data_IF_098737518736
#
_entry.id   IF_098737518736
#
_cell.length_a   1.000
_cell.length_b   1.000
_cell.length_c   1.000
_cell.angle_alpha   90.00
_cell.angle_beta   90.00
_cell.angle_gamma   90.00
#
_symmetry.space_group_name_H-M   'P 1'
#
loop_
_entity.id
_entity.type
_entity.pdbx_description
1 polymer ?
#
# COMPACT_ATOMS: atom_id res chain seq x y z
N UNK A 1 -25.27 -4.60 -4.51
CA UNK A 1 -24.00 -5.77 -3.91
C UNK A 1 -22.92 -4.47 -2.58
N UNK A 2 -23.47 -4.84 -1.47
CA UNK A 2 -22.72 -3.75 -0.93
C UNK A 2 -20.78 -4.42 -0.80
N UNK A 3 -20.51 -3.41 -1.84
CA UNK A 3 -18.65 -3.29 -2.13
C UNK A 3 -18.16 -2.46 -0.85
N UNK A 4 -16.94 -2.64 -0.44
CA UNK A 4 -16.05 -1.98 0.40
C UNK A 4 -14.54 -1.42 -0.27
N UNK A 5 -14.53 -0.45 -0.32
CA UNK A 5 -12.88 -0.60 -0.65
C UNK A 5 -11.61 -0.74 0.30
N UNK A 6 -11.00 -1.40 -0.49
CA UNK A 6 -9.55 -1.68 0.37
C UNK A 6 -8.46 -1.40 -0.03
N UNK A 7 -8.33 0.11 0.22
CA UNK A 7 -6.98 0.57 0.26
C UNK A 7 -5.72 -0.23 0.99
N UNK A 8 -4.69 -0.34 -0.03
CA UNK A 8 -3.50 -1.24 0.39
C UNK A 8 -2.26 -0.35 -0.30
N UNK A 9 -1.83 -0.70 1.12
CA UNK A 9 -0.14 0.58 1.48
C UNK A 9 0.83 -0.55 1.14
N UNK A 10 1.71 0.06 0.81
CA UNK A 10 3.25 -0.99 0.64
C UNK A 10 4.39 0.02 1.48
N UNK A 11 5.21 -1.19 2.03
CA UNK A 11 6.27 -0.68 2.49
C UNK A 11 7.36 -0.82 1.72
N UNK A 12 8.33 0.13 0.85
CA UNK A 12 8.71 -0.10 0.02
C UNK A 12 10.50 -0.52 0.04
N UNK A 13 10.96 -0.70 1.27
CA UNK A 13 11.88 -1.16 1.58
C UNK A 13 11.36 -2.80 1.54
N UNK A 14 10.82 -3.26 2.06
CA UNK A 14 9.93 -4.70 2.09
C UNK A 14 9.81 -5.37 0.72
N UNK A 15 10.30 -4.90 -0.24
CA UNK A 15 9.61 -5.06 -1.69
C UNK A 15 11.02 -4.80 -2.31
N UNK A 16 12.28 -4.54 -1.83
CA UNK A 16 13.89 -4.58 -2.51
C UNK A 16 14.60 -5.32 -1.74
N UNK A 17 14.36 -5.27 -0.85
CA UNK A 17 15.32 -6.33 0.12
C UNK A 17 15.02 -8.02 -0.01
N UNK A 18 14.25 -8.10 -0.99
CA UNK A 18 13.72 -9.61 -1.33
C UNK A 18 14.81 -10.20 -2.10
N UNK A 19 14.78 -11.24 -3.02
CA UNK A 19 15.48 -12.33 -4.11
C UNK A 19 14.80 -11.60 -4.83
N UNK A 20 13.69 -10.74 -5.47
CA UNK A 20 13.85 -10.13 -6.60
C UNK A 20 14.04 -8.76 -6.68
N UNK A 21 14.31 -8.64 -8.57
CA UNK A 21 14.71 -7.76 -8.59
C UNK A 21 13.95 -6.33 -8.33
N UNK A 22 14.29 -4.91 -7.88
CA UNK A 22 14.18 -4.16 -7.53
C UNK A 22 14.48 -2.93 -8.33
N UNK A 23 13.83 -2.12 -8.79
CA UNK A 23 14.13 -0.45 -9.43
C UNK A 23 13.09 0.34 -9.53
N UNK A 24 14.32 1.86 -8.77
CA UNK A 24 13.89 2.78 -8.61
C UNK A 24 13.09 3.45 -9.88
N UNK A 25 12.05 4.22 -9.89
CA UNK A 25 11.14 4.64 -10.47
C UNK A 25 12.42 6.06 -11.33
N UNK A 26 11.62 6.73 -12.22
CA UNK A 26 13.00 7.42 -13.20
C UNK A 26 13.21 8.55 -12.62
N UNK A 27 11.97 9.11 -11.27
CA UNK A 27 11.86 10.09 -10.54
C UNK A 27 13.14 9.98 -9.17
N UNK A 28 13.78 8.76 -9.37
CA UNK A 28 15.00 8.38 -8.47
C UNK A 28 14.42 7.65 -6.87
N UNK A 29 15.35 7.66 -6.07
CA UNK A 29 15.02 6.42 -5.10
C UNK A 29 13.54 7.35 -3.85
N UNK A 30 12.51 6.60 -3.78
CA UNK A 30 11.48 7.03 -3.07
C UNK A 30 11.82 7.26 -1.92
N UNK A 31 10.77 8.03 -1.45
CA UNK A 31 10.43 8.61 0.14
C UNK A 31 10.33 7.40 0.92
N UNK A 32 11.24 7.31 2.34
CA UNK A 32 10.91 6.30 3.28
C UNK A 32 9.39 6.33 3.65
N UNK A 33 8.74 6.50 2.58
CA UNK A 33 7.48 6.23 3.51
C UNK A 33 6.49 5.04 2.81
N UNK A 34 5.54 4.96 3.57
CA UNK A 34 4.50 4.17 3.05
C UNK A 34 3.76 4.23 1.77
N UNK A 35 4.17 3.85 0.30
CA UNK A 35 3.18 3.79 -1.28
C UNK A 35 1.88 3.14 -1.06
N UNK A 36 1.28 4.36 -2.26
CA UNK A 36 -0.05 2.78 -2.35
C UNK A 36 0.39 2.16 -3.25
N UNK A 37 0.09 0.86 -3.16
CA UNK A 37 -0.04 -0.54 -3.72
C UNK A 37 -1.61 0.12 -4.66
N UNK A 38 -2.44 -0.42 -4.04
CA UNK A 38 -4.43 -0.16 -4.99
C UNK A 38 -4.97 0.21 -3.73
N UNK A 39 -6.11 0.50 -4.40
CA UNK A 39 -7.50 0.52 -4.21
C UNK A 39 -8.26 -0.30 -4.63
N UNK A 40 -8.66 -1.73 -3.71
CA UNK A 40 -9.54 -2.53 -4.36
C UNK A 40 -11.32 -2.64 -3.95
N UNK A 41 -11.94 -2.37 -4.54
CA UNK A 41 -13.19 -3.00 -4.66
C UNK A 41 -13.42 -4.19 -4.32
N UNK A 42 -14.12 -4.97 -2.99
CA UNK A 42 -14.30 -6.24 -2.69
C UNK A 42 -15.37 -6.42 -2.38
N UNK A 43 -16.30 -7.61 -2.02
CA UNK A 43 -17.72 -7.88 -1.56
C UNK A 43 -17.42 -8.20 0.03
N UNK A 44 -18.18 -8.37 0.38
CA UNK A 44 -18.45 -8.47 2.33
C UNK A 44 -17.92 -9.62 2.66
N UNK A 45 -18.31 -10.77 1.55
CA UNK A 45 -18.16 -12.23 1.43
C UNK A 45 -17.01 -12.65 1.29
N UNK A 46 -15.67 -11.98 0.90
CA UNK A 46 -13.86 -12.42 0.68
C UNK A 46 -13.98 -12.16 -0.68
N UNK A 47 -14.94 -12.06 -1.59
CA UNK A 47 -14.69 -12.25 -3.15
C UNK A 47 -14.59 -10.80 -4.13
N UNK A 48 -13.72 -10.93 -4.42
CA UNK A 48 -13.57 -9.52 -5.31
C UNK A 48 -14.09 -9.23 -6.61
N UNK A 49 -14.64 -8.15 -7.74
CA UNK A 49 -14.79 -7.79 -9.15
C UNK A 49 -13.48 -7.67 -9.57
N UNK A 50 -12.74 -8.13 -10.81
CA UNK A 50 -12.03 -7.22 -11.29
C UNK A 50 -12.10 -7.28 -12.82
N UNK A 51 -11.30 -6.73 -13.51
CA UNK A 51 -11.45 -5.93 -15.22
C UNK A 51 -12.86 -5.72 -15.71
N UNK A 52 -13.31 -5.14 -14.70
CA UNK A 52 -14.70 -5.15 -15.23
C UNK A 52 -15.15 -4.31 -16.53
N UNK A 53 -14.36 -3.25 -16.95
CA UNK A 53 -14.11 -2.86 -17.98
C UNK A 53 -12.60 -2.51 -18.75
N UNK A 54 -12.51 -4.07 -19.29
CA UNK A 54 -11.38 -4.18 -20.21
C UNK A 54 -10.67 -3.22 -21.21
N UNK A 55 -11.17 -3.02 -22.03
CA UNK A 55 -11.50 -1.76 -22.82
C UNK A 55 -11.16 -0.12 -22.43
N UNK A 56 -12.01 -0.01 -20.97
CA UNK A 56 -11.73 1.02 -20.36
C UNK A 56 -10.11 0.95 -20.05
N UNK A 57 -8.75 1.73 -21.30
CA UNK A 57 -7.57 2.34 -21.02
C UNK A 57 -7.70 3.30 -19.76
N UNK A 58 -6.47 3.54 -18.88
CA UNK A 58 -5.71 4.90 -18.30
C UNK A 58 -6.29 5.87 -19.45
N UNK A 59 -6.57 7.00 -18.88
CA UNK A 59 -6.58 8.27 -19.78
C UNK A 59 -6.23 9.41 -18.68
N UNK A 60 -4.59 9.38 -19.22
CA UNK A 60 -3.42 10.23 -18.16
C UNK A 60 -4.03 11.78 -18.32
N UNK A 61 -4.49 11.96 -19.06
CA UNK A 61 -5.23 13.77 -19.32
C UNK A 61 -5.76 13.87 -18.17
N UNK A 62 -6.56 13.41 -17.53
CA UNK A 62 -7.97 12.82 -16.68
C UNK A 62 -7.22 13.29 -15.17
N UNK A 63 -5.76 12.79 -15.22
CA UNK A 63 -5.10 12.58 -13.84
C UNK A 63 -4.09 13.11 -13.93
N UNK A 64 -4.07 14.26 -14.86
CA UNK A 64 -2.61 15.44 -15.26
C UNK A 64 -2.34 16.02 -13.84
N UNK A 65 -2.73 16.49 -13.16
CA UNK A 65 -2.34 16.99 -12.14
C UNK A 65 -2.53 16.49 -11.02
N UNK A 66 -3.15 15.12 -10.72
CA UNK A 66 -2.29 14.45 -9.54
C UNK A 66 -0.85 13.26 -10.14
N UNK A 67 -0.51 13.13 -11.40
CA UNK A 67 0.71 12.35 -11.80
C UNK A 67 2.16 12.90 -10.77
N UNK A 68 2.33 14.04 -10.69
CA UNK A 68 3.55 14.42 -9.73
C UNK A 68 2.99 14.16 -8.46
N UNK A 69 2.38 13.90 -7.83
CA UNK A 69 1.78 13.39 -6.47
C UNK A 69 1.78 11.60 -6.34
N UNK A 70 1.38 11.19 -7.74
CA UNK A 70 1.14 9.60 -7.88
C UNK A 70 3.04 9.27 -8.26
N UNK A 71 4.00 9.74 -8.91
CA UNK A 71 5.23 9.50 -8.76
C UNK A 71 6.09 9.32 -7.34
N UNK A 72 5.42 9.82 -6.58
CA UNK A 72 5.82 9.87 -4.68
C UNK A 72 5.17 8.98 -4.04
N UNK A 73 3.90 8.85 -4.42
CA UNK A 73 2.99 8.31 -2.86
C UNK A 73 2.69 6.44 -3.80
N UNK A 74 2.75 6.50 -5.34
CA UNK A 74 2.47 5.05 -5.45
C UNK A 74 3.15 4.53 -6.85
N UNK A 75 4.82 4.93 -6.39
CA UNK A 75 5.81 4.47 -7.31
C UNK A 75 5.56 2.63 -7.56
N UNK A 76 6.17 2.68 -8.91
CA UNK A 76 6.25 1.74 -9.24
C UNK A 76 8.08 1.04 -9.17
N UNK A 77 8.45 -0.17 -8.21
CA UNK A 77 9.26 -0.39 -7.83
C UNK A 77 9.83 -1.68 -9.15
N UNK A 78 9.14 -1.81 -9.75
CA UNK A 78 8.96 -2.99 -11.07
C UNK A 78 10.38 -2.72 -11.88
N UNK A 79 11.17 -3.88 -12.46
CA UNK A 79 12.17 -4.04 -13.62
C UNK A 79 11.68 -3.84 -15.09
N UNK A 80 12.64 -2.93 -15.34
CA UNK A 80 12.88 -1.84 -15.54
C UNK A 80 12.29 -0.68 -15.05
N UNK A 81 12.93 0.10 -14.45
CA UNK A 81 12.67 1.29 -13.97
C UNK A 81 11.40 2.17 -14.72
N UNK A 82 10.47 3.12 -14.12
CA UNK A 82 9.53 3.41 -15.22
C UNK A 82 9.05 4.90 -14.35
N UNK A 83 8.16 5.79 -15.10
CA UNK A 83 7.02 6.76 -14.83
C UNK A 83 6.24 6.21 -13.76
N UNK A 84 5.89 4.90 -13.75
CA UNK A 84 4.73 4.41 -12.94
C UNK A 84 3.58 3.87 -13.81
N UNK A 85 3.03 4.69 -14.91
CA UNK A 85 2.17 4.45 -15.77
C UNK A 85 1.55 3.61 -16.07
N UNK A 86 2.36 2.39 -16.08
CA UNK A 86 1.94 0.92 -16.59
C UNK A 86 1.20 0.32 -15.62
N UNK A 87 1.80 0.50 -13.74
CA UNK A 87 1.35 0.02 -12.82
C UNK A 87 -0.14 0.58 -12.49
N UNK A 88 -0.07 2.13 -12.57
CA UNK A 88 -1.03 2.52 -12.57
C UNK A 88 -2.32 2.43 -13.30
N UNK A 89 -1.88 2.06 -14.59
CA UNK A 89 -3.03 1.78 -15.87
C UNK A 89 -3.15 0.12 -15.30
N UNK A 90 -2.38 -0.79 -14.63
CA UNK A 90 -2.87 -2.01 -14.21
C UNK A 90 -3.89 -2.04 -13.16
N UNK A 91 -3.54 -1.35 -12.78
CA UNK A 91 -4.56 -0.79 -11.32
C UNK A 91 -5.94 -0.42 -11.55
N UNK A 92 -6.19 0.65 -12.33
CA UNK A 92 -7.05 1.35 -12.98
C UNK A 92 -8.26 0.32 -13.73
N UNK A 93 -7.25 -0.98 -14.79
CA UNK A 93 -7.64 -1.60 -15.58
C UNK A 93 -8.55 -2.68 -14.84
N UNK A 94 -7.86 -3.10 -13.64
CA UNK A 94 -7.75 -4.69 -13.05
C UNK A 94 -8.97 -4.39 -11.61
N UNK A 95 -8.34 -2.98 -11.12
CA UNK A 95 -9.74 -2.36 -9.72
C UNK A 95 -10.43 -1.17 -10.09
N UNK A 96 -9.89 -0.32 -10.71
CA UNK A 96 -10.68 0.73 -10.87
C UNK A 96 -11.71 1.09 -11.60
N UNK A 97 -11.84 0.23 -12.77
CA UNK A 97 -13.10 0.02 -13.47
C UNK A 97 -14.26 -0.31 -12.44
N UNK A 98 -14.21 -1.16 -11.66
CA UNK A 98 -14.77 -2.25 -10.54
C UNK A 98 -15.84 -1.25 -9.69
N UNK A 99 -14.57 -0.24 -9.41
CA UNK A 99 -14.74 0.74 -8.09
C UNK A 99 -16.35 1.41 -8.09
N UNK A 100 -16.67 1.59 -9.40
CA UNK A 100 -18.23 3.29 -9.61
C UNK A 100 -17.49 4.47 -9.45
N UNK A 101 -16.38 4.55 -9.03
CA UNK A 101 -16.26 5.76 -9.44
C UNK A 101 -15.13 6.33 -10.91
N UNK A 102 -15.46 7.75 -10.90
CA UNK A 102 -14.49 7.71 -12.12
C UNK A 102 -12.99 7.67 -11.92
N UNK A 103 -12.01 7.52 -13.27
CA UNK A 103 -11.08 7.72 -13.40
C UNK A 103 -10.11 8.68 -12.05
N UNK A 104 -10.49 9.96 -12.25
CA UNK A 104 -9.53 10.51 -11.53
C UNK A 104 -9.62 10.65 -10.26
N UNK A 105 -11.29 10.17 -9.55
CA UNK A 105 -11.63 10.07 -8.26
C UNK A 105 -11.17 8.69 -7.73
N UNK A 106 -10.86 7.80 -8.34
CA UNK A 106 -10.53 6.70 -8.03
C UNK A 106 -8.86 6.91 -7.46
N UNK A 107 -8.01 7.57 -8.41
CA UNK A 107 -6.82 7.78 -8.07
C UNK A 107 -6.71 8.88 -6.83
N UNK A 108 -7.75 9.86 -6.56
CA UNK A 108 -7.88 10.93 -5.79
C UNK A 108 -8.27 10.17 -4.17
N UNK A 109 -9.60 9.39 -4.54
CA UNK A 109 -9.39 8.38 -3.39
C UNK A 109 -8.33 7.50 -2.77
N UNK A 110 -7.49 7.03 -3.33
CA UNK A 110 -6.15 6.29 -2.84
C UNK A 110 -5.30 7.30 -1.83
N UNK A 111 -4.98 8.35 -2.65
CA UNK A 111 -4.05 9.23 -2.35
C UNK A 111 -4.74 9.84 -0.75
N UNK A 112 -5.92 10.52 -1.35
CA UNK A 112 -6.48 10.94 -0.02
C UNK A 112 -6.58 9.76 1.17
N UNK A 113 -7.36 8.83 1.26
CA UNK A 113 -6.66 7.59 2.14
C UNK A 113 -5.38 7.12 2.78
N UNK A 114 -5.04 7.08 1.36
CA UNK A 114 -2.82 7.00 2.18
C UNK A 114 -2.60 8.11 3.03
N UNK A 115 -3.09 9.38 2.66
CA UNK A 115 -2.58 10.40 3.58
C UNK A 115 -3.49 10.43 4.89
N UNK A 116 -4.57 9.93 5.23
CA UNK A 116 -5.52 10.01 6.10
C UNK A 116 -4.92 9.10 6.70
N UNK A 117 -4.81 7.88 6.42
CA UNK A 117 -4.38 6.53 7.76
C UNK A 117 -2.82 7.34 7.80
N UNK A 118 -1.83 7.65 7.75
CA UNK A 118 -0.68 8.71 8.14
C UNK A 118 -0.40 7.52 8.90
N UNK A 119 -0.10 6.25 8.09
CA UNK A 119 0.61 4.83 8.66
C UNK A 119 1.92 5.20 9.30
N UNK A 120 2.92 5.58 9.01
CA UNK A 120 4.58 5.74 9.47
C UNK A 120 4.16 6.97 10.45
N UNK A 121 3.50 7.48 10.62
CA UNK A 121 3.65 8.53 11.52
C UNK A 121 3.13 7.82 12.53
N UNK A 122 1.94 7.30 12.36
CA UNK A 122 1.11 6.48 13.76
C UNK A 122 1.86 5.43 14.14
N UNK A 123 2.95 4.78 13.21
CA UNK A 123 3.93 3.71 14.15
C UNK A 123 5.19 4.59 14.75
N UNK A 124 5.72 5.37 14.28
CA UNK A 124 6.59 6.68 15.12
C UNK A 124 5.88 7.15 16.43
N UNK A 125 4.68 7.10 16.60
CA UNK A 125 4.08 7.65 17.93
C UNK A 125 4.39 6.70 18.62
N UNK A 126 4.12 5.66 18.44
CA UNK A 126 4.39 4.38 19.11
C UNK A 126 5.48 3.60 18.88
N UNK A 127 6.90 4.43 19.12
CA UNK A 127 7.69 4.39 18.99
C UNK A 127 8.37 3.01 18.46
N UNK A 128 7.76 2.75 17.12
CA UNK A 128 7.97 2.17 15.98
C UNK A 128 8.93 2.75 14.85
N UNK A 129 9.67 2.33 14.56
CA UNK A 129 10.56 2.87 13.54
C UNK A 129 11.67 2.32 12.72
N UNK A 130 11.29 2.41 11.24
CA UNK A 130 12.29 1.73 10.40
C UNK A 130 13.00 1.98 10.71
N UNK A 131 14.18 0.12 10.68
CA UNK A 131 15.26 0.04 11.08
C UNK A 131 15.82 -1.59 11.34
N UNK A 132 16.93 -1.56 10.26
CA UNK A 132 17.65 -2.99 10.20
C UNK A 132 18.12 -3.64 11.08
N UNK A 133 17.35 -4.31 11.60
CA UNK A 133 17.87 -5.71 12.40
C UNK A 133 16.58 -5.45 13.91
N UNK A 134 16.00 -4.73 13.59
CA UNK A 134 15.05 -4.57 15.04
C UNK A 134 13.70 -5.22 14.72
N UNK A 135 13.25 -5.46 15.37
CA UNK A 135 11.51 -6.52 15.16
C UNK A 135 10.79 -6.02 16.00
N UNK A 136 9.74 -5.73 15.72
CA UNK A 136 8.29 -5.28 16.49
C UNK A 136 7.19 -6.71 16.65
N UNK A 137 6.35 -6.62 17.76
CA UNK A 137 5.33 -7.36 17.61
C UNK A 137 3.97 -7.15 16.55
N UNK A 138 3.73 -7.56 15.68
CA UNK A 138 2.60 -7.88 14.91
C UNK A 138 1.59 -6.80 15.28
N UNK A 139 1.37 -7.44 16.98
CA UNK A 139 0.26 -6.75 17.86
C UNK A 139 0.54 -5.61 18.08
N UNK A 140 1.65 -4.93 18.29
CA UNK A 140 2.24 -3.65 18.44
C UNK A 140 2.16 -2.77 17.30
N UNK A 141 1.98 -3.04 15.97
CA UNK A 141 2.25 -2.65 14.97
C UNK A 141 0.50 -2.26 14.26
N UNK A 142 -0.25 -3.27 14.56
CA UNK A 142 -1.71 -2.94 14.62
C UNK A 142 -2.24 -2.28 15.73
N UNK A 143 -2.43 -2.33 16.75
CA UNK A 143 -2.07 -1.61 17.74
C UNK A 143 -2.12 0.42 17.34
N UNK A 144 -0.63 0.28 17.08
CA UNK A 144 -0.50 1.73 16.83
C UNK A 144 -1.11 2.51 15.64
N UNK A 145 -1.42 1.95 14.51
CA UNK A 145 -2.06 1.60 13.44
C UNK A 145 -3.49 1.82 13.64
N UNK A 146 -4.28 1.08 15.00
CA UNK A 146 -5.57 1.20 14.89
C UNK A 146 -5.95 2.34 15.86
N UNK A 147 -4.88 2.98 16.85
CA UNK A 147 -5.12 3.89 17.64
C UNK A 147 -4.90 5.30 16.67
N UNK A 148 -4.45 5.44 15.90
CA UNK A 148 -4.19 6.46 14.47
C UNK A 148 -5.53 6.42 13.49
N UNK A 149 -6.34 5.64 13.45
CA UNK A 149 -6.67 5.65 12.29
C UNK A 149 -8.19 5.27 12.80
N UNK A 150 -8.35 4.70 14.38
CA UNK A 150 -9.91 4.14 14.80
C UNK A 150 -10.00 2.55 13.97
N UNK A 151 -9.45 2.21 13.10
CA UNK A 151 -9.59 0.85 12.96
C UNK A 151 -8.98 -0.64 12.81
N UNK A 152 -9.00 -1.41 13.32
CA UNK A 152 -7.95 -2.66 13.05
C UNK A 152 -7.64 -2.98 11.53
N UNK A 153 -6.14 -2.58 11.25
CA UNK A 153 -5.53 -3.10 9.97
C UNK A 153 -5.56 -4.30 9.78
N UNK A 154 -5.26 -4.81 8.91
CA UNK A 154 -4.61 -6.39 8.58
C UNK A 154 -3.27 -5.63 7.84
N UNK A 155 -2.12 -6.98 8.74
CA UNK A 155 -0.61 -6.77 8.60
C UNK A 155 -0.59 -7.82 7.09
N UNK A 156 0.15 -7.53 6.04
CA UNK A 156 0.84 -8.95 5.01
C UNK A 156 2.26 -8.77 5.08
N UNK A 157 2.89 -9.74 5.99
CA UNK A 157 3.91 -9.53 5.92
C UNK A 157 5.08 -10.70 4.46
N UNK A 158 6.17 -10.37 4.19
CA UNK A 158 6.76 -10.95 3.59
C UNK A 158 8.14 -11.52 3.71
N UNK A 159 9.53 -12.06 2.90
CA UNK A 159 10.42 -12.73 3.95
C UNK A 159 11.49 -11.59 2.99
N UNK A 160 12.57 -11.33 3.59
CA UNK A 160 13.74 -10.53 3.00
C UNK A 160 14.82 -11.63 2.19
N UNK A 161 15.81 -11.18 1.80
CA UNK A 161 16.92 -12.32 1.49
C UNK A 161 17.53 -12.90 2.86
N UNK A 162 17.18 -12.75 3.90
CA UNK A 162 18.23 -13.20 5.00
C UNK A 162 16.95 -14.16 5.58
N UNK A 163 15.73 -13.88 5.49
CA UNK A 163 14.82 -15.22 5.95
C UNK A 163 14.22 -14.40 6.73
N UNK A 164 13.90 -12.79 6.98
CA UNK A 164 13.36 -12.66 8.04
C UNK A 164 11.98 -12.19 7.74
N UNK A 165 10.75 -12.38 8.74
CA UNK A 165 9.33 -11.71 8.09
C UNK A 165 9.83 -10.29 8.39
N UNK A 166 8.97 -9.31 7.44
CA UNK A 166 9.08 -8.30 7.95
C UNK A 166 7.43 -7.82 7.39
N UNK A 167 6.83 -6.38 7.83
CA UNK A 167 6.24 -5.71 7.32
C UNK A 167 6.23 -5.57 5.40
N UNK A 168 4.89 -5.74 4.74
CA UNK A 168 4.95 -5.85 3.44
C UNK A 168 3.57 -4.75 3.03
N UNK A 169 2.79 -5.76 3.23
CA UNK A 169 1.98 -4.31 3.29
C UNK A 169 0.86 -4.38 3.84
N UNK A 170 -0.22 -3.12 4.45
CA UNK A 170 -1.18 -2.66 5.48
C UNK A 170 -1.87 -3.03 4.49
N UNK A 171 -3.48 -3.18 5.05
CA UNK A 171 -4.82 -3.18 4.35
C UNK A 171 -5.92 -2.60 5.58
N UNK A 172 -6.70 -1.21 4.95
CA UNK A 172 -7.72 -0.77 5.64
C UNK A 172 -8.55 -1.10 4.87
N UNK A 173 -10.22 -1.16 5.56
CA UNK A 173 -11.15 -0.75 4.68
C UNK A 173 -12.05 0.15 4.53
N UNK A 174 -12.88 0.49 3.81
CA UNK A 174 -13.29 2.09 3.71
C UNK A 174 -14.94 1.54 3.33
N UNK A 175 -15.79 2.45 3.45
CA UNK A 175 -16.79 2.14 3.11
C UNK A 175 -17.32 2.13 1.70
N UNK A 176 -18.61 1.65 1.44
CA UNK A 176 -19.06 2.23 -0.68
C UNK A 176 -19.16 3.27 -0.98
N UNK A 177 -19.01 4.41 -0.02
CA UNK A 177 -18.96 5.72 -0.38
C UNK A 177 -17.83 6.67 -0.43
N UNK A 178 -16.90 5.86 -0.21
CA UNK A 178 -15.26 6.06 -0.47
C UNK A 178 -14.76 7.07 0.48
N UNK A 179 -15.84 7.37 1.86
CA UNK A 179 -15.60 8.72 2.46
C UNK A 179 -15.25 8.31 3.63
N UNK A 180 -15.35 7.20 4.57
CA UNK A 180 -14.88 6.96 5.85
C UNK A 180 -13.94 5.39 5.92
N UNK A 181 -13.11 5.09 6.83
CA UNK A 181 -12.42 3.65 7.18
C UNK A 181 -13.62 3.14 7.88
N UNK A 182 -14.04 1.86 7.95
CA UNK A 182 -14.68 1.17 8.66
C UNK A 182 -13.85 -0.51 9.00
N UNK A 183 -14.48 -0.91 10.03
CA UNK A 183 -13.99 -2.12 10.23
C UNK A 183 -14.58 -3.05 9.14
N UNK A 184 -13.01 -4.00 8.72
CA UNK A 184 -13.03 -4.72 7.75
C UNK A 184 -14.17 -6.00 7.65
N UNK A 185 -14.86 -6.17 7.22
CA UNK A 185 -15.96 -7.36 7.01
C UNK A 185 -15.12 -8.72 6.72
N UNK A 186 -14.22 -8.36 5.97
CA UNK A 186 -13.34 -9.61 5.79
C UNK A 186 -11.94 -9.15 5.62
N UNK A 187 -10.95 -10.43 6.14
CA UNK A 187 -9.27 -10.10 5.66
C UNK A 187 -9.10 -10.60 4.51
N UNK A 188 -8.13 -10.12 3.78
CA UNK A 188 -7.15 -11.07 2.84
C UNK A 188 -6.91 -12.31 3.14
N UNK A 189 -7.35 -13.61 2.48
CA UNK A 189 -6.63 -14.80 2.64
C UNK A 189 -5.12 -14.90 2.71
N UNK A 190 -3.88 -14.70 3.73
CA UNK A 190 -2.28 -14.62 2.77
C UNK A 190 -1.76 -14.09 4.03
N UNK A 191 -0.59 -13.67 3.34
CA UNK A 191 0.62 -12.94 4.15
C UNK A 191 0.86 -12.93 5.76
N UNK A 192 1.38 -14.54 5.89
CA UNK A 192 1.42 -15.02 7.42
C UNK A 192 2.82 -13.87 8.21
N UNK A 193 2.34 -13.58 8.75
CA UNK A 193 3.35 -12.38 10.00
C UNK A 193 3.81 -13.46 10.60
N UNK A 194 5.22 -14.04 10.96
CA UNK A 194 5.74 -14.07 12.64
C UNK A 194 5.05 -13.10 13.72
N UNK A 195 5.22 -13.83 15.00
CA UNK A 195 4.65 -12.52 16.10
C UNK A 195 5.74 -11.70 15.94
N UNK A 196 7.07 -11.58 16.10
CA UNK A 196 7.53 -10.64 15.28
C UNK A 196 8.25 -10.53 14.19
N UNK A 197 8.08 -9.35 13.97
CA UNK A 197 8.82 -8.95 12.46
C UNK A 197 9.52 -7.91 12.42
N UNK A 198 10.15 -7.53 11.29
CA UNK A 198 11.34 -6.37 10.63
C UNK A 198 10.15 -5.47 10.25
N UNK A 199 11.28 -4.83 10.22
CA UNK A 199 10.44 -3.11 9.83
C UNK A 199 11.78 -2.54 9.33
N UNK A 200 11.99 -2.92 8.13
CA UNK A 200 13.67 -2.30 7.29
C UNK A 200 13.04 -0.68 6.81
N UNK A 201 14.90 -0.52 6.78
CA UNK A 201 14.91 0.87 6.34
C UNK A 201 15.36 0.54 5.02
N UNK A 202 15.11 1.40 3.99
CA UNK A 202 16.04 2.19 2.86
C UNK A 202 17.50 2.30 3.01
N UNK A 203 17.92 3.21 4.42
CA UNK A 203 19.43 2.89 4.83
C UNK A 203 20.18 1.72 4.96
N UNK A 204 21.35 1.36 4.90
CA UNK A 204 21.96 0.46 4.63
C UNK A 204 22.73 0.70 6.74
N UNK A 205 23.17 -0.42 7.40
CA UNK A 205 23.67 -0.19 7.98
C UNK A 205 25.33 0.14 8.26
N UNK A 206 25.64 0.83 6.84
CA UNK A 206 26.71 1.81 6.55
C UNK A 206 26.52 2.75 6.19
N UNK A 207 25.58 3.71 6.87
CA UNK A 207 25.77 5.38 6.17
C UNK A 207 25.77 6.05 7.98
N UNK A 208 26.37 5.19 8.69
CA UNK A 208 26.81 5.99 10.54
C UNK A 208 28.16 6.02 10.38
N UNK A 209 28.89 6.59 9.86
CA UNK A 209 30.48 7.19 10.18
C UNK A 209 30.68 8.44 9.90
#
# INVERSE_FOLDING_TARGET
MNHVYIPCSLWLPSYCDTRRSCCYPNTGKPDEDFSIHGLWPNYENGKWPQNCHRESSLDESEISDLISTMEKDWPSLACPSSDGVRFWSHEWVKHGTCSGLGERDYFQTALDFNKKSNLLENLKNAGIHPKNGEHYSVESIKKAIEDGVGHTPFIECNVDSEGNHQVYQVYLCVDSSASNFIDCPAFPHGGRCGSKIAFPSFSSNHDEF
#
